data_IF_583618586316
#
_entry.id   IF_583618586316
#
_cell.length_a   1.000
_cell.length_b   1.000
_cell.length_c   1.000
_cell.angle_alpha   90.00
_cell.angle_beta   90.00
_cell.angle_gamma   90.00
#
_symmetry.space_group_name_H-M   'P 1'
#
loop_
_entity.id
_entity.type
_entity.pdbx_description
1 polymer ?
#
# COMPACT_ATOMS: atom_id res chain seq x y z
N UNK A 1 16.59 -37.38 3.61
CA UNK A 1 15.36 -36.78 4.02
C UNK A 1 15.67 -36.78 5.85
N UNK A 2 16.28 -36.51 6.63
CA UNK A 2 15.61 -36.00 8.04
C UNK A 2 16.35 -34.63 8.12
N UNK A 3 17.07 -33.63 6.64
CA UNK A 3 17.49 -32.35 7.06
C UNK A 3 15.97 -31.88 6.87
N UNK A 4 15.23 -32.09 5.54
CA UNK A 4 13.86 -31.27 5.30
C UNK A 4 12.97 -31.34 6.40
N UNK A 5 12.55 -32.28 7.23
CA UNK A 5 12.15 -32.12 8.32
C UNK A 5 12.15 -31.37 9.86
N UNK A 6 13.42 -31.01 9.92
CA UNK A 6 14.29 -29.97 10.97
C UNK A 6 14.00 -28.64 10.22
N UNK A 7 13.89 -28.49 8.67
CA UNK A 7 14.15 -27.20 8.17
C UNK A 7 12.46 -26.93 8.51
N UNK A 8 11.49 -27.53 8.07
CA UNK A 8 9.96 -27.50 8.19
C UNK A 8 9.54 -27.49 9.63
N UNK A 9 9.88 -28.01 10.33
CA UNK A 9 10.02 -27.55 12.45
C UNK A 9 10.37 -26.66 12.72
N UNK A 10 11.32 -25.71 12.34
CA UNK A 10 11.81 -24.19 12.18
C UNK A 10 11.28 -23.31 11.59
N UNK A 11 10.74 -23.80 9.65
CA UNK A 11 9.84 -22.92 9.56
C UNK A 11 8.46 -22.34 10.08
N UNK A 12 8.33 -23.77 10.25
CA UNK A 12 6.89 -23.86 10.81
C UNK A 12 6.37 -23.07 12.73
N UNK A 13 7.89 -23.19 13.25
CA UNK A 13 7.76 -22.88 14.79
C UNK A 13 8.02 -20.74 14.51
N UNK A 14 8.86 -20.84 13.44
CA UNK A 14 8.77 -18.83 13.37
C UNK A 14 7.59 -18.37 12.75
N UNK A 15 6.55 -19.42 11.71
CA UNK A 15 5.16 -18.59 11.33
C UNK A 15 4.40 -18.52 12.74
N UNK A 16 4.49 -19.38 13.42
CA UNK A 16 3.56 -19.13 15.28
C UNK A 16 3.76 -18.11 15.74
N UNK A 17 5.13 -17.74 15.68
CA UNK A 17 5.18 -16.60 16.41
C UNK A 17 4.90 -14.81 15.90
N UNK A 18 4.13 -14.58 14.87
CA UNK A 18 3.85 -13.54 13.99
C UNK A 18 2.28 -13.63 14.17
N UNK A 19 1.58 -14.47 14.99
CA UNK A 19 -0.23 -14.79 15.14
C UNK A 19 -0.61 -14.36 16.17
N UNK A 20 -0.04 -12.98 16.78
CA UNK A 20 -0.34 -12.33 18.13
C UNK A 20 -1.26 -10.98 18.01
N UNK A 21 -1.50 -10.14 16.98
CA UNK A 21 -2.03 -9.12 16.52
C UNK A 21 -3.51 -9.12 15.89
N UNK A 22 -4.37 -10.42 16.12
CA UNK A 22 -5.70 -10.36 15.71
C UNK A 22 -6.78 -10.68 17.23
N UNK A 23 -6.80 -9.69 17.66
CA UNK A 23 -7.58 -9.55 18.53
C UNK A 23 -9.04 -9.41 18.51
N UNK A 24 -9.73 -10.28 18.97
CA UNK A 24 -11.34 -10.62 18.32
C UNK A 24 -12.51 -9.75 19.06
N UNK A 25 -13.52 -9.81 17.98
CA UNK A 25 -14.91 -9.43 18.27
C UNK A 25 -14.96 -7.75 18.20
N UNK A 26 -14.69 -7.11 17.01
CA UNK A 26 -15.18 -6.51 16.67
C UNK A 26 -16.04 -7.40 15.00
N UNK A 27 -17.33 -7.64 14.53
CA UNK A 27 -17.74 -7.82 13.45
C UNK A 27 -17.19 -7.06 11.78
N UNK A 28 -15.85 -6.64 12.30
CA UNK A 28 -15.15 -6.16 10.78
C UNK A 28 -15.45 -7.48 9.86
N UNK A 29 -16.73 -6.85 9.16
CA UNK A 29 -17.09 -8.27 7.94
C UNK A 29 -15.66 -7.49 7.05
N UNK A 30 -15.13 -8.11 6.61
CA UNK A 30 -14.32 -7.70 5.39
C UNK A 30 -14.90 -7.22 3.94
N UNK A 31 -15.86 -7.42 3.83
CA UNK A 31 -16.66 -7.47 2.76
C UNK A 31 -16.89 -5.64 2.84
N UNK A 32 -17.47 -5.34 4.31
CA UNK A 32 -17.39 -3.37 4.48
C UNK A 32 -16.09 -2.79 4.20
N UNK A 33 -14.77 -3.69 4.28
CA UNK A 33 -13.74 -2.59 3.99
C UNK A 33 -12.93 -3.34 3.06
N UNK A 34 -13.75 -3.03 1.78
CA UNK A 34 -13.49 -3.60 0.34
C UNK A 34 -12.35 -4.65 0.19
N UNK A 35 -13.00 -5.67 0.78
CA UNK A 35 -12.41 -7.06 0.33
C UNK A 35 -13.93 -8.29 -0.21
N UNK A 36 -13.49 -8.84 -0.64
CA UNK A 36 -14.50 -9.83 -1.36
C UNK A 36 -13.97 -11.09 -1.53
N UNK A 37 -14.78 -12.30 -0.60
CA UNK A 37 -14.62 -13.81 -0.31
C UNK A 37 -14.67 -14.35 -1.67
N UNK A 38 -13.38 -14.79 -3.11
CA UNK A 38 -13.65 -15.47 -3.70
C UNK A 38 -13.00 -16.70 -3.42
N UNK A 39 -13.58 -18.31 -3.70
CA UNK A 39 -13.10 -19.62 -3.31
C UNK A 39 -12.41 -19.80 -2.26
N UNK A 40 -13.14 -19.35 -0.89
CA UNK A 40 -12.86 -19.90 0.38
C UNK A 40 -11.27 -18.33 0.60
N UNK A 41 -11.01 -17.51 -0.35
CA UNK A 41 -9.94 -16.28 -0.16
C UNK A 41 -10.33 -15.09 -0.03
N UNK A 42 -9.94 -14.07 0.31
CA UNK A 42 -10.19 -12.78 0.46
C UNK A 42 -9.19 -11.77 -0.84
N UNK A 43 -10.05 -12.03 -1.68
CA UNK A 43 -9.60 -10.69 -2.50
C UNK A 43 -9.73 -9.26 -2.27
N UNK A 44 -8.58 -8.09 -2.63
CA UNK A 44 -8.99 -6.61 -2.45
C UNK A 44 -9.94 -6.56 -3.61
N UNK A 45 -11.02 -5.55 -3.34
CA UNK A 45 -11.72 -5.01 -4.31
C UNK A 45 -11.13 -3.60 -5.27
N UNK A 46 -10.69 -4.55 -6.01
CA UNK A 46 -10.33 -3.41 -6.77
C UNK A 46 -11.00 -2.15 -7.27
N UNK A 47 -10.89 -0.77 -7.54
CA UNK A 47 -11.64 0.18 -8.22
C UNK A 47 -11.13 0.67 -9.43
N UNK A 48 -11.90 0.31 -10.42
CA UNK A 48 -12.01 0.90 -11.92
C UNK A 48 -11.34 2.82 -11.76
N UNK A 49 -11.75 3.41 -11.23
CA UNK A 49 -11.49 4.82 -10.13
C UNK A 49 -9.77 5.23 -10.39
N UNK A 50 -9.37 6.23 -11.39
CA UNK A 50 -8.52 6.78 -11.11
C UNK A 50 -7.79 6.65 -9.93
N UNK A 51 -6.94 6.24 -9.41
CA UNK A 51 -5.84 6.15 -8.17
C UNK A 51 -6.04 7.87 -7.16
N UNK A 52 -5.77 8.92 -8.34
CA UNK A 52 -6.09 10.38 -8.07
C UNK A 52 -7.28 10.74 -8.69
N UNK A 53 -7.37 12.21 -9.21
CA UNK A 53 -7.67 13.13 -10.14
C UNK A 53 -6.29 13.34 -11.11
N UNK A 54 -6.24 12.97 -12.70
CA UNK A 54 -5.62 13.36 -13.17
C UNK A 54 -4.93 14.82 -13.22
N UNK A 55 -5.15 15.69 -12.73
CA UNK A 55 -5.17 16.90 -12.46
C UNK A 55 -3.76 16.96 -11.59
N UNK A 56 -4.14 16.40 -10.44
CA UNK A 56 -3.39 16.18 -9.37
C UNK A 56 -1.91 15.28 -10.08
N UNK A 57 -1.82 14.26 -11.05
CA UNK A 57 -1.18 13.18 -11.56
C UNK A 57 0.02 14.65 -12.41
N UNK A 58 -0.61 14.76 -12.90
CA UNK A 58 -0.10 15.74 -13.77
C UNK A 58 0.66 17.73 -13.67
N UNK A 59 0.12 17.42 -11.79
CA UNK A 59 0.90 18.84 -11.20
C UNK A 59 2.13 18.63 -11.54
N UNK A 60 2.65 20.21 -12.11
CA UNK A 60 3.73 20.38 -12.24
C UNK A 60 4.43 21.16 -11.32
N UNK A 61 5.18 20.00 -10.23
CA UNK A 61 5.81 20.66 -8.97
C UNK A 61 7.09 20.85 -9.74
N UNK A 62 7.81 21.62 -9.17
CA UNK A 62 8.93 22.00 -8.20
C UNK A 62 10.32 21.35 -7.32
N UNK A 63 11.19 21.45 -7.17
CA UNK A 63 12.40 20.67 -5.98
C UNK A 63 12.79 21.97 -5.60
N UNK A 64 12.22 23.02 -5.53
CA UNK A 64 12.69 24.55 -4.82
C UNK A 64 12.89 23.59 -3.65
N UNK A 65 13.86 23.73 -2.86
CA UNK A 65 13.89 23.86 -1.10
C UNK A 65 13.39 25.41 -0.37
N UNK A 66 13.49 26.46 -0.68
CA UNK A 66 12.92 27.61 -0.43
C UNK A 66 11.95 28.10 -1.53
N UNK A 67 12.18 29.44 -1.34
CA UNK A 67 11.00 30.39 -2.58
C UNK A 67 11.60 29.46 -4.21
N UNK A 68 10.65 30.05 -4.58
CA UNK A 68 10.43 29.86 -6.08
C UNK A 68 11.03 30.94 -6.99
N UNK A 69 11.80 32.24 -6.52
CA UNK A 69 12.48 32.60 -7.09
C UNK A 69 13.22 32.63 -8.28
N UNK A 70 14.05 31.48 -7.99
CA UNK A 70 15.15 31.43 -9.04
C UNK A 70 15.04 30.59 -10.32
N UNK A 71 15.41 31.14 -11.55
CA UNK A 71 15.14 30.60 -12.89
C UNK A 71 15.20 29.17 -13.05
N UNK A 72 15.75 28.94 -12.03
CA UNK A 72 15.89 27.08 -12.47
C UNK A 72 14.50 26.72 -11.98
N UNK A 73 13.50 27.45 -11.27
CA UNK A 73 12.16 26.82 -10.71
C UNK A 73 11.66 26.04 -11.78
N UNK A 74 10.58 25.41 -11.59
CA UNK A 74 9.92 24.51 -12.86
C UNK A 74 8.28 25.29 -13.01
N UNK A 75 8.04 25.43 -11.99
CA UNK A 75 6.95 26.25 -11.47
C UNK A 75 6.48 27.44 -12.28
N UNK A 76 7.78 28.03 -11.78
CA UNK A 76 8.13 29.52 -12.96
C UNK A 76 8.52 29.52 -14.53
N UNK A 77 8.93 28.41 -14.83
CA UNK A 77 8.82 28.20 -15.99
C UNK A 77 7.71 28.52 -17.03
N UNK A 78 6.55 27.18 -16.63
CA UNK A 78 5.43 27.04 -16.65
C UNK A 78 4.66 27.87 -16.13
N UNK A 79 4.97 29.31 -15.52
CA UNK A 79 3.65 30.65 -15.17
C UNK A 79 3.14 30.24 -14.06
N UNK A 80 3.37 29.12 -13.23
CA UNK A 80 2.64 28.87 -12.17
C UNK A 80 3.75 29.79 -11.06
N UNK A 81 3.55 31.22 -10.56
CA UNK A 81 3.54 32.23 -10.20
C UNK A 81 2.50 32.46 -9.08
#
# INVERSE_FOLDING_TARGET
MLRYKRFWEKVTSSITTVQDRIDTTCDLQPEMWGWQLSSGRLDPCTTDLPPAPELLLKMIRCNCKSDCRSKCCTCRKHGLE
#
